data_IF_597992065631
#
_entry.id   IF_597992065631
#
_cell.length_a   1.000
_cell.length_b   1.000
_cell.length_c   1.000
_cell.angle_alpha   90.00
_cell.angle_beta   90.00
_cell.angle_gamma   90.00
#
_symmetry.space_group_name_H-M   'P 1'
#
loop_
_entity.id
_entity.type
_entity.pdbx_description
1 polymer ?
#
# COMPACT_ATOMS: atom_id res chain seq x y z
N UNK A 1 1.82 -11.15 -20.22
CA UNK A 1 2.14 -11.01 -22.25
C UNK A 1 0.89 -10.80 -22.19
N UNK A 2 1.16 -9.69 -23.11
CA UNK A 2 0.32 -8.94 -24.12
C UNK A 2 -0.11 -9.22 -25.39
N UNK A 3 -0.88 -9.96 -26.48
CA UNK A 3 -0.75 -9.84 -27.82
C UNK A 3 -0.85 -9.24 -28.05
N UNK A 4 -1.04 -8.18 -29.28
CA UNK A 4 -1.33 -7.12 -30.19
C UNK A 4 -2.41 -7.98 -31.29
N UNK A 5 -3.69 -6.86 -30.87
CA UNK A 5 -4.33 -7.56 -32.37
C UNK A 5 -4.15 -7.77 -33.49
N UNK A 6 -3.44 -6.51 -34.18
CA UNK A 6 -2.83 -6.29 -35.33
C UNK A 6 -1.31 -6.64 -35.50
N UNK A 7 -0.32 -6.84 -36.64
CA UNK A 7 0.77 -7.46 -37.17
C UNK A 7 0.92 -6.38 -38.05
N UNK A 8 2.11 -5.48 -37.43
CA UNK A 8 2.01 -4.38 -38.02
C UNK A 8 4.24 -4.65 -38.37
N UNK A 9 4.41 -4.58 -39.81
CA UNK A 9 5.67 -4.75 -40.02
C UNK A 9 6.65 -4.04 -39.22
N UNK A 10 7.22 -4.92 -38.26
CA UNK A 10 8.57 -4.61 -37.76
C UNK A 10 7.65 -4.38 -36.47
N UNK A 11 7.17 -4.22 -36.04
CA UNK A 11 6.02 -4.33 -34.19
C UNK A 11 6.53 -6.01 -33.81
N UNK A 12 6.82 -5.73 -32.32
CA UNK A 12 6.39 -7.24 -31.74
C UNK A 12 5.39 -7.80 -31.90
N UNK A 13 5.07 -8.91 -31.85
CA UNK A 13 3.36 -9.77 -31.75
C UNK A 13 2.95 -9.59 -29.94
N UNK A 14 4.16 -9.24 -29.19
CA UNK A 14 3.95 -10.00 -28.17
C UNK A 14 4.48 -8.84 -27.17
N UNK A 15 3.73 -8.10 -26.13
CA UNK A 15 4.42 -7.17 -25.45
C UNK A 15 4.61 -8.31 -23.86
N UNK A 16 5.03 -7.47 -22.70
CA UNK A 16 5.15 -7.53 -21.44
C UNK A 16 4.86 -6.22 -20.77
N UNK A 17 4.11 -6.31 -19.55
CA UNK A 17 3.25 -4.79 -19.25
C UNK A 17 4.16 -5.47 -17.76
N UNK A 18 4.65 -4.51 -16.84
CA UNK A 18 4.63 -4.43 -15.68
C UNK A 18 3.43 -4.71 -14.95
N UNK A 19 3.21 -5.48 -13.93
CA UNK A 19 2.14 -5.52 -13.11
C UNK A 19 1.68 -4.79 -11.96
N UNK A 20 0.54 -4.25 -11.65
CA UNK A 20 0.35 -3.20 -10.36
C UNK A 20 0.29 -4.75 -9.45
N UNK A 21 1.17 -5.00 -8.10
CA UNK A 21 1.06 -6.15 -7.28
C UNK A 21 0.36 -4.99 -6.03
N UNK A 22 -0.43 -5.87 -5.23
CA UNK A 22 -0.69 -5.36 -4.21
C UNK A 22 -0.34 -4.71 -3.21
N UNK A 23 -1.22 -3.77 -2.70
CA UNK A 23 -0.72 -2.38 -1.98
C UNK A 23 -0.46 -2.36 -0.88
N UNK A 24 0.78 -2.63 -0.21
CA UNK A 24 1.30 -2.78 1.45
C UNK A 24 1.61 -1.59 1.94
N UNK A 25 1.20 -0.38 1.37
CA UNK A 25 1.68 0.86 1.81
C UNK A 25 0.73 1.60 2.89
N UNK A 26 -0.29 1.07 2.53
CA UNK A 26 -2.03 1.51 3.25
C UNK A 26 -1.80 1.66 4.48
N UNK A 27 -2.03 2.67 5.48
CA UNK A 27 -1.82 2.17 6.89
C UNK A 27 -2.73 3.95 7.07
N UNK A 28 -4.08 3.29 7.93
CA UNK A 28 -4.94 4.50 8.12
C UNK A 28 -4.40 4.79 9.78
N UNK A 29 -4.96 5.68 10.73
CA UNK A 29 -4.25 6.17 11.66
C UNK A 29 -5.60 7.06 12.20
N UNK A 30 -6.36 6.04 13.28
CA UNK A 30 -7.31 6.44 14.07
C UNK A 30 -7.06 7.80 15.65
N UNK A 31 -6.99 8.66 15.35
CA UNK A 31 -6.72 9.35 16.31
C UNK A 31 -7.49 10.27 17.55
N UNK A 32 -7.66 9.04 18.34
CA UNK A 32 -9.01 9.56 19.61
C UNK A 32 -10.17 9.81 19.00
N UNK A 33 -10.82 8.50 18.24
CA UNK A 33 -11.84 8.66 17.08
C UNK A 33 -11.75 9.04 15.56
N UNK A 34 -11.07 10.29 15.59
CA UNK A 34 -10.61 11.13 14.32
C UNK A 34 -9.61 10.34 13.76
N UNK A 35 -10.13 10.11 12.17
CA UNK A 35 -9.44 9.89 11.35
C UNK A 35 -8.31 11.00 10.67
N UNK A 36 -7.27 10.58 11.06
CA UNK A 36 -6.23 11.29 9.80
C UNK A 36 -6.00 11.35 8.56
N UNK A 37 -6.39 12.67 7.92
CA UNK A 37 -6.25 12.43 6.50
C UNK A 37 -5.75 13.93 5.98
N UNK A 38 -5.25 13.97 4.65
CA UNK A 38 -4.42 15.03 4.29
C UNK A 38 -5.93 16.09 3.87
N UNK A 39 -6.79 15.48 3.64
CA UNK A 39 -8.27 16.41 3.46
C UNK A 39 -8.62 16.70 4.39
N UNK A 40 -9.01 16.52 5.24
CA UNK A 40 -9.31 16.75 6.87
C UNK A 40 -8.64 17.23 7.81
N UNK A 41 -9.49 17.88 8.55
CA UNK A 41 -8.59 18.92 9.45
C UNK A 41 -7.55 20.15 9.04
N UNK A 42 -6.62 20.63 9.90
CA UNK A 42 -5.91 21.40 9.17
C UNK A 42 -4.12 20.95 9.34
N UNK A 43 -3.14 21.05 8.53
CA UNK A 43 -1.94 20.68 8.29
C UNK A 43 -0.94 21.57 7.80
N UNK A 44 0.01 21.53 8.89
CA UNK A 44 1.09 22.78 9.21
C UNK A 44 2.08 21.54 9.16
N UNK A 45 3.15 22.49 9.37
CA UNK A 45 4.71 22.77 9.30
C UNK A 45 4.95 21.15 8.23
N UNK A 46 4.15 21.28 7.09
CA UNK A 46 4.19 19.63 5.94
C UNK A 46 5.96 20.11 5.14
N UNK A 47 6.68 19.00 5.48
CA UNK A 47 7.99 18.63 4.34
C UNK A 47 8.05 17.51 4.45
N UNK A 48 8.18 17.26 3.35
CA UNK A 48 8.93 15.70 2.34
C UNK A 48 9.96 15.74 1.69
N UNK A 49 10.65 15.08 2.67
CA UNK A 49 12.04 15.16 1.94
C UNK A 49 12.74 13.72 1.83
N UNK A 50 13.28 13.13 0.52
CA UNK A 50 14.01 12.13 0.03
C UNK A 50 15.80 12.45 0.28
N UNK A 51 15.93 11.59 1.01
CA UNK A 51 17.17 11.56 1.42
C UNK A 51 17.87 10.16 0.39
N UNK A 52 18.26 10.72 -0.33
CA UNK A 52 19.15 9.55 -1.49
C UNK A 52 20.32 9.23 -1.33
N UNK A 53 20.89 9.51 -0.31
CA UNK A 53 22.12 8.75 0.45
C UNK A 53 21.93 7.37 0.83
N UNK A 54 20.50 7.36 1.63
CA UNK A 54 20.13 6.06 2.52
C UNK A 54 18.76 6.04 1.91
N UNK A 55 18.19 6.42 1.20
CA UNK A 55 17.46 5.76 0.37
C UNK A 55 15.84 5.94 1.45
N UNK A 56 15.92 6.70 2.28
CA UNK A 56 14.89 7.17 3.16
C UNK A 56 13.90 8.43 2.10
N UNK A 57 12.28 7.90 2.25
CA UNK A 57 11.48 8.70 2.07
C UNK A 57 11.10 9.48 2.97
N UNK A 58 11.21 10.76 3.90
CA UNK A 58 10.77 10.96 5.14
C UNK A 58 9.58 11.99 5.10
N UNK A 59 8.32 12.19 5.50
CA UNK A 59 7.19 13.18 5.56
C UNK A 59 7.05 13.59 6.84
N UNK A 60 7.49 14.52 7.22
CA UNK A 60 6.58 15.03 8.67
C UNK A 60 5.63 16.30 8.83
N UNK A 61 4.85 16.82 9.74
CA UNK A 61 3.66 17.29 9.62
C UNK A 61 3.22 17.54 10.98
N UNK A 62 2.16 18.60 11.21
CA UNK A 62 1.72 18.94 12.26
C UNK A 62 0.28 18.50 12.32
N UNK A 63 -0.63 17.99 12.28
CA UNK A 63 -2.37 18.04 12.00
C UNK A 63 -2.82 18.04 13.05
N UNK A 64 -3.84 19.20 13.32
CA UNK A 64 -5.28 19.09 14.27
C UNK A 64 -6.46 19.00 13.44
N UNK A 65 -7.26 17.75 14.26
CA UNK A 65 -8.35 17.92 14.05
C UNK A 65 -9.66 18.59 14.02
N UNK A 66 -10.73 17.95 13.50
CA UNK A 66 -11.37 19.10 13.48
C UNK A 66 -11.81 19.60 15.09
N UNK A 67 -12.23 18.71 16.18
CA UNK A 67 -11.83 19.13 17.59
C UNK A 67 -10.84 19.79 18.54
N UNK A 68 -9.67 20.10 17.30
CA UNK A 68 -8.72 21.07 17.93
C UNK A 68 -7.24 20.02 18.53
N UNK A 69 -7.67 18.85 18.82
CA UNK A 69 -6.68 17.91 18.92
C UNK A 69 -5.73 18.04 17.74
N UNK A 70 -4.29 18.16 18.66
CA UNK A 70 -3.32 18.54 17.71
C UNK A 70 -1.98 17.32 17.91
N UNK A 71 -1.94 16.99 16.40
CA UNK A 71 -0.86 15.80 16.43
C UNK A 71 0.19 15.55 15.36
N UNK A 72 1.74 15.46 15.82
CA UNK A 72 2.98 15.31 15.37
C UNK A 72 2.69 14.05 14.15
N UNK A 73 2.64 13.94 13.37
CA UNK A 73 3.26 13.13 12.37
C UNK A 73 4.06 12.85 11.38
N UNK A 74 4.94 11.28 11.64
CA UNK A 74 6.10 11.24 11.24
C UNK A 74 6.03 10.13 10.51
N UNK A 75 6.69 10.13 9.22
CA UNK A 75 6.13 8.49 8.47
C UNK A 75 8.40 8.36 7.67
N UNK A 76 8.24 7.56 7.98
CA UNK A 76 9.43 6.86 7.00
C UNK A 76 9.23 5.64 6.20
N UNK A 77 9.96 5.86 4.79
CA UNK A 77 9.60 4.72 3.78
C UNK A 77 11.32 4.45 3.77
N UNK A 78 11.06 3.14 3.53
CA UNK A 78 12.43 2.39 3.07
C UNK A 78 12.25 1.56 2.22
N UNK A 79 12.91 1.12 0.82
CA UNK A 79 13.27 -0.09 0.12
C UNK A 79 14.42 -0.25 -0.17
N UNK A 80 14.85 -1.54 0.22
CA UNK A 80 15.88 -1.77 0.59
C UNK A 80 16.76 -2.29 -0.54
N UNK A 81 18.08 -2.02 -1.01
CA UNK A 81 18.65 -2.31 -2.13
C UNK A 81 19.39 -3.54 -1.46
N UNK A 82 19.94 -3.65 0.06
CA UNK A 82 20.29 -4.97 0.34
C UNK A 82 19.96 -6.16 0.39
N UNK A 83 18.12 -5.88 0.64
CA UNK A 83 17.02 -7.16 0.49
C UNK A 83 15.98 -6.78 -0.34
N UNK A 84 15.93 -6.62 -1.55
CA UNK A 84 15.69 -6.18 -2.54
C UNK A 84 13.97 -6.55 -2.67
N UNK A 85 13.52 -7.57 -1.79
CA UNK A 85 12.50 -8.04 -1.44
C UNK A 85 11.62 -7.53 -0.09
N UNK A 86 12.34 -6.61 0.39
CA UNK A 86 12.02 -5.70 1.72
C UNK A 86 11.39 -4.44 1.51
N UNK A 87 10.57 -3.96 1.88
CA UNK A 87 10.37 -2.33 2.49
C UNK A 87 9.89 -2.59 3.55
N UNK A 88 10.40 -1.34 4.42
CA UNK A 88 9.85 -0.91 5.69
C UNK A 88 8.92 0.39 5.74
N UNK A 89 8.03 0.35 6.13
CA UNK A 89 7.33 2.13 6.85
C UNK A 89 7.22 1.90 8.76
N UNK A 90 7.94 3.03 8.72
CA UNK A 90 8.00 3.55 9.71
C UNK A 90 6.73 4.87 10.37
N UNK A 91 5.85 4.46 10.94
CA UNK A 91 4.80 5.48 11.63
C UNK A 91 4.49 5.77 12.55
N UNK A 92 5.38 7.25 12.93
CA UNK A 92 4.82 7.62 14.67
C UNK A 92 4.34 8.97 14.69
N UNK A 93 2.97 8.93 15.92
CA UNK A 93 2.51 9.58 15.93
C UNK A 93 3.03 10.52 17.55
N UNK A 94 2.50 11.71 17.96
CA UNK A 94 2.87 11.94 19.03
C UNK A 94 1.60 13.14 19.46
N UNK A 95 0.89 12.60 20.25
CA UNK A 95 -0.03 13.05 20.54
C UNK A 95 0.20 15.11 21.29
N UNK A 96 0.05 16.13 20.47
CA UNK A 96 0.95 17.65 21.65
C UNK A 96 -0.19 18.21 22.75
N UNK A 97 -1.36 18.36 22.51
CA UNK A 97 -2.19 18.73 23.79
C UNK A 97 -3.40 18.33 24.14
N UNK A 98 -3.57 16.66 23.74
CA UNK A 98 -4.28 16.05 24.28
C UNK A 98 -3.63 14.59 24.96
N UNK A 99 -4.61 13.84 25.61
CA UNK A 99 -4.39 12.29 25.76
C UNK A 99 -5.34 11.43 24.93
N UNK A 100 -4.89 10.46 24.42
CA UNK A 100 -6.03 9.74 24.15
C UNK A 100 -5.75 8.51 23.44
N UNK A 101 -6.10 7.84 22.36
CA UNK A 101 -6.37 6.46 21.75
C UNK A 101 -5.32 6.51 20.60
N UNK A 102 -4.21 5.85 20.25
CA UNK A 102 -4.20 5.59 18.46
C UNK A 102 -4.35 4.30 18.03
N UNK A 103 -5.21 4.52 17.03
CA UNK A 103 -5.62 2.81 15.94
C UNK A 103 -4.83 2.87 14.85
N UNK A 104 -3.64 1.68 14.56
CA UNK A 104 -3.36 1.68 12.92
C UNK A 104 -4.11 1.20 12.72
N UNK A 105 -4.61 1.10 10.92
CA UNK A 105 -5.53 0.27 10.36
C UNK A 105 -4.72 0.05 9.12
N UNK A 106 -3.73 -1.16 9.12
CA UNK A 106 -3.13 -1.57 8.01
C UNK A 106 -3.39 -2.39 6.94
N UNK A 107 -4.10 -2.25 5.77
CA UNK A 107 -4.58 -2.68 4.58
C UNK A 107 -3.98 -3.29 3.81
N UNK A 108 -3.57 -4.42 3.17
CA UNK A 108 -3.40 -4.82 1.99
C UNK A 108 -4.24 -4.92 1.31
N UNK A 109 -4.59 -4.08 -0.30
CA UNK A 109 -5.53 -4.45 -1.08
C UNK A 109 -4.57 -5.01 -2.06
N UNK A 110 -5.50 -6.18 -1.83
CA UNK A 110 -4.99 -7.49 -2.75
C UNK A 110 -5.92 -6.83 -4.17
N UNK A 111 -6.98 -6.83 -4.43
CA UNK A 111 -7.47 -6.61 -5.50
C UNK A 111 -6.67 -5.11 -6.48
N UNK A 112 -6.21 -5.41 -7.68
CA UNK A 112 -5.47 -4.25 -8.28
C UNK A 112 -5.37 -5.06 -9.52
N UNK A 113 -5.76 -3.92 -10.25
CA UNK A 113 -6.01 -3.30 -11.61
C UNK A 113 -4.77 -3.28 -12.59
N UNK A 114 -4.18 -3.14 -13.70
CA UNK A 114 -3.41 -2.23 -14.47
C UNK A 114 -4.29 -1.34 -15.23
N UNK A 115 -4.21 0.14 -15.11
CA UNK A 115 -5.03 1.14 -15.85
C UNK A 115 -4.22 1.73 -16.63
N UNK A 116 -4.71 1.78 -17.60
CA UNK A 116 -4.43 2.27 -18.89
C UNK A 116 -5.19 3.66 -19.57
N UNK A 117 -4.19 5.03 -19.22
CA UNK A 117 -5.59 5.95 -19.94
C UNK A 117 -5.49 5.77 -21.73
N UNK A 118 -6.54 5.30 -22.01
CA UNK A 118 -6.69 5.45 -23.59
C UNK A 118 -6.34 7.17 -24.18
N UNK A 119 -5.33 7.38 -24.18
CA UNK A 119 -4.85 8.70 -24.92
C UNK A 119 -4.43 9.02 -26.46
N UNK A 120 -4.76 7.87 -27.06
CA UNK A 120 -4.48 7.55 -28.47
C UNK A 120 -5.79 6.55 -29.09
N UNK A 121 -6.96 7.13 -29.73
CA UNK A 121 -7.78 6.03 -30.08
C UNK A 121 -7.48 5.23 -31.07
N UNK A 122 -6.42 5.44 -31.65
CA UNK A 122 -5.90 4.62 -32.93
C UNK A 122 -5.11 3.72 -32.34
N UNK A 123 -4.23 3.74 -31.00
CA UNK A 123 -3.48 2.21 -30.16
C UNK A 123 -4.25 1.66 -29.65
N UNK A 124 -4.41 0.36 -29.62
CA UNK A 124 -4.98 -0.72 -29.07
C UNK A 124 -4.06 -1.03 -27.95
N UNK A 125 -4.56 -0.68 -26.90
CA UNK A 125 -3.18 -0.88 -25.46
C UNK A 125 -3.38 -2.21 -24.61
N UNK A 126 -4.25 -2.90 -25.63
CA UNK A 126 -4.46 -4.57 -25.33
C UNK A 126 -6.06 -4.66 -24.34
N UNK A 127 -5.92 -6.26 -23.66
CA UNK A 127 -6.28 -6.11 -22.34
C UNK A 127 -6.02 -5.41 -21.14
N UNK A 128 -6.69 -4.53 -20.52
CA UNK A 128 -5.86 -4.15 -18.92
C UNK A 128 -6.93 -4.72 -17.85
N UNK A 129 -7.12 -4.79 -16.81
CA UNK A 129 -7.62 -4.77 -15.96
C UNK A 129 -6.84 -5.70 -14.80
N UNK A 130 -7.59 -6.86 -14.52
CA UNK A 130 -7.12 -7.74 -13.26
C UNK A 130 -6.01 -8.63 -13.63
N UNK A 131 -4.99 -8.70 -13.25
CA UNK A 131 -3.73 -9.70 -14.23
C UNK A 131 -2.79 -10.49 -13.48
N UNK A 132 -3.20 -10.76 -11.73
CA UNK A 132 -3.23 -11.55 -10.84
C UNK A 132 -5.01 -12.37 -10.72
N UNK A 133 -4.71 -13.90 -10.59
CA UNK A 133 -5.56 -14.76 -9.91
C UNK A 133 -5.26 -15.03 -8.47
N UNK A 134 -5.96 -14.31 -7.97
CA UNK A 134 -5.49 -14.67 -5.91
C UNK A 134 -5.38 -16.81 -5.83
N UNK A 135 -4.65 -16.45 -5.10
CA UNK A 135 -4.41 -18.37 -4.71
C UNK A 135 -4.78 -18.42 -2.85
N UNK A 136 -4.00 -17.61 -2.20
CA UNK A 136 -3.97 -16.81 -0.92
C UNK A 136 -4.14 -15.92 -0.23
N UNK A 137 -5.04 -15.58 0.16
CA UNK A 137 -5.28 -14.60 1.29
C UNK A 137 -5.49 -14.86 2.91
N UNK A 138 -4.63 -13.99 3.90
CA UNK A 138 -5.15 -14.86 5.16
C UNK A 138 -4.15 -13.07 5.78
N UNK A 139 -5.12 -13.06 6.72
CA UNK A 139 -4.52 -11.97 8.16
C UNK A 139 -4.61 -12.76 9.23
N UNK A 140 -4.08 -12.49 9.64
CA UNK A 140 -3.49 -13.32 11.38
C UNK A 140 -2.88 -12.93 12.26
N UNK A 141 -3.16 -11.62 13.27
CA UNK A 141 -2.51 -11.07 13.96
C UNK A 141 -2.33 -10.28 13.46
N UNK A 142 -0.85 -10.23 13.66
CA UNK A 142 0.26 -8.95 13.33
C UNK A 142 0.50 -9.24 11.87
N UNK A 143 0.25 -10.19 11.15
CA UNK A 143 0.65 -10.91 9.84
C UNK A 143 -0.43 -10.82 8.74
N UNK A 144 -0.31 -10.08 7.33
CA UNK A 144 -0.80 -10.35 6.40
C UNK A 144 -0.12 -10.54 5.15
N UNK A 145 -0.79 -12.18 4.75
CA UNK A 145 0.05 -12.32 3.28
C UNK A 145 -1.31 -12.74 1.88
N UNK A 146 -0.80 -11.80 0.95
CA UNK A 146 -0.92 -12.72 -0.30
C UNK A 146 -0.29 -13.75 -0.95
N UNK A 147 -0.73 -14.46 -1.80
CA UNK A 147 -0.30 -15.50 -2.81
C UNK A 147 -1.20 -15.22 -4.00
N UNK A 148 -0.78 -15.16 -5.25
CA UNK A 148 -1.43 -14.88 -6.28
C UNK A 148 -0.54 -15.23 -8.03
N UNK A 149 -1.12 -15.77 -8.50
CA UNK A 149 -0.50 -16.18 -9.74
C UNK A 149 -0.80 -15.21 -11.48
N UNK A 150 0.28 -15.09 -11.94
CA UNK A 150 -0.06 -13.77 -13.34
C UNK A 150 -0.84 -14.63 -14.26
N UNK A 151 -1.68 -13.92 -14.87
CA UNK A 151 -2.67 -14.65 -15.80
C UNK A 151 -1.41 -14.50 -17.22
N UNK A 152 -1.68 -15.38 -17.77
CA UNK A 152 -0.63 -15.47 -19.20
C UNK A 152 0.59 -15.97 -19.02
N UNK A 153 1.67 -15.65 -18.21
CA UNK A 153 3.04 -16.34 -17.79
C UNK A 153 2.74 -17.32 -16.88
N UNK A 154 1.81 -17.48 -16.12
CA UNK A 154 1.98 -18.35 -14.74
C UNK A 154 2.83 -18.27 -13.75
N UNK A 155 3.62 -16.99 -13.22
CA UNK A 155 4.30 -17.11 -11.84
C UNK A 155 3.46 -16.38 -10.90
N UNK A 156 4.10 -17.38 -9.76
CA UNK A 156 3.75 -16.96 -8.75
C UNK A 156 4.14 -15.45 -8.18
N UNK A 157 3.34 -14.91 -7.57
CA UNK A 157 3.96 -13.56 -6.93
C UNK A 157 3.04 -13.61 -5.30
N UNK A 158 4.20 -13.14 -4.37
CA UNK A 158 3.65 -13.30 -2.85
C UNK A 158 4.52 -12.56 -2.53
N UNK A 159 3.46 -11.80 -1.75
CA UNK A 159 3.76 -10.42 -0.51
C UNK A 159 3.22 -10.85 0.66
N UNK A 160 3.75 -10.20 1.56
CA UNK A 160 3.05 -9.95 3.25
C UNK A 160 3.44 -8.69 3.46
N UNK A 161 2.95 -8.91 4.67
CA UNK A 161 3.47 -7.43 5.75
C UNK A 161 3.28 -8.22 7.17
N UNK A 162 3.99 -7.84 8.03
CA UNK A 162 4.62 -7.99 9.47
C UNK A 162 4.27 -6.60 10.58
N UNK A 163 3.52 -6.87 11.81
CA UNK A 163 3.48 -5.50 12.35
C UNK A 163 4.42 -5.33 13.65
N UNK A 164 4.89 -4.12 14.22
CA UNK A 164 5.43 -4.04 15.37
C UNK A 164 4.50 -3.00 15.72
N UNK A 165 4.15 -2.69 17.20
CA UNK A 165 3.92 -1.50 17.87
C UNK A 165 4.89 -1.55 18.99
N UNK A 166 5.22 0.46 19.10
CA UNK A 166 5.95 0.83 20.12
C UNK A 166 5.49 1.83 20.57
N UNK A 167 5.69 1.82 21.97
CA UNK A 167 5.44 3.30 22.52
C UNK A 167 6.85 3.45 23.52
N UNK A 168 6.37 4.74 23.91
CA UNK A 168 8.41 5.06 24.23
C UNK A 168 9.23 4.89 24.16
N UNK A 169 10.08 4.24 22.80
CA UNK A 169 10.73 3.16 22.68
C UNK A 169 10.67 1.90 23.14
N UNK A 170 9.66 1.22 23.48
CA UNK A 170 9.32 0.24 24.20
C UNK A 170 8.17 -0.79 23.31
N UNK A 171 8.62 -1.87 22.96
CA UNK A 171 8.12 -2.58 21.89
C UNK A 171 7.05 -2.99 23.07
N UNK A 172 5.14 -2.80 22.30
CA UNK A 172 3.84 -3.07 23.20
C UNK A 172 3.78 -4.71 23.07
N UNK A 173 3.93 -5.30 23.76
CA UNK A 173 3.47 -6.52 23.75
C UNK A 173 1.93 -7.55 24.32
N UNK A 174 1.40 -6.68 24.93
CA UNK A 174 -0.04 -6.96 25.32
C UNK A 174 -0.66 -5.70 24.23
N UNK A 175 -0.75 -5.63 22.96
CA UNK A 175 -1.86 -5.57 21.72
C UNK A 175 -2.82 -6.28 21.38
N UNK A 176 -4.33 -5.95 21.35
CA UNK A 176 -4.93 -6.17 20.70
C UNK A 176 -5.13 -6.27 19.14
N UNK A 177 -4.69 -7.07 18.42
CA UNK A 177 -4.39 -7.45 17.09
C UNK A 177 -6.35 -7.93 16.62
N UNK A 178 -6.64 -7.23 16.01
CA UNK A 178 -7.42 -7.75 15.36
C UNK A 178 -7.37 -7.94 13.19
N UNK A 179 -7.43 -8.88 12.89
CA UNK A 179 -7.38 -9.20 11.41
C UNK A 179 -8.53 -9.84 11.05
N UNK A 180 -8.65 -9.17 9.58
CA UNK A 180 -9.77 -9.83 8.98
C UNK A 180 -9.30 -9.93 7.37
N UNK A 181 -9.83 -11.01 6.71
CA UNK A 181 -9.43 -11.29 5.20
C UNK A 181 -10.80 -11.12 4.58
N UNK A 182 -10.89 -9.97 3.71
CA UNK A 182 -12.26 -10.06 2.75
C UNK A 182 -12.25 -11.42 2.18
N UNK A 183 -13.58 -11.31 1.64
CA UNK A 183 -13.57 -11.83 0.99
C UNK A 183 -13.21 -11.26 -0.71
N UNK A 184 -12.52 -11.90 -1.84
CA UNK A 184 -12.41 -11.35 -3.31
C UNK A 184 -13.51 -12.12 -3.79
N UNK A 185 -14.33 -11.02 -4.14
CA UNK A 185 -15.00 -11.39 -5.47
C UNK A 185 -14.33 -12.09 -6.67
N UNK A 186 -14.86 -13.63 -6.42
CA UNK A 186 -14.87 -14.58 -8.02
C UNK A 186 -15.92 -13.90 -8.94
N UNK A 187 -14.93 -13.37 -9.40
CA UNK A 187 -15.73 -12.88 -10.68
C UNK A 187 -16.10 -13.79 -11.74
N UNK A 188 -17.65 -14.09 -11.63
CA UNK A 188 -17.60 -15.52 -11.89
C UNK A 188 -17.55 -15.48 -13.94
N UNK A 189 -16.71 -16.47 -14.25
CA UNK A 189 -16.58 -16.83 -15.63
C UNK A 189 -17.35 -16.47 -16.44
N UNK A 190 -18.05 -16.02 -16.94
CA UNK A 190 -18.80 -16.20 -18.39
C UNK A 190 -17.71 -15.99 -19.80
#
# INVERSE_FOLDING_TARGET
>A
EIRYGEANFGSPLLSQSLLNLPNLKEIHVILDGEEFTMEQGEVKEYARTLHMKDGILERKLTWTASSGKMTEIHIFRLVSFARKNIMAIRYQVRPVNYAGTVEFVSKMQADVENHTRKTNPIVDYGPFGRRLDPDKVKAENDISYYEGTTKGSHLTVACGSVHELWCDGQTVTDVNWMAEAGEMDTVSKD
#
